data_IF_227991511746
#
_entry.id   IF_227991511746
#
_cell.length_a   1.000
_cell.length_b   1.000
_cell.length_c   1.000
_cell.angle_alpha   90.00
_cell.angle_beta   90.00
_cell.angle_gamma   90.00
#
_symmetry.space_group_name_H-M   'P 1'
#
loop_
_entity.id
_entity.type
_entity.pdbx_description
1 polymer ?
#
# COMPACT_ATOMS: atom_id res chain seq x y z
N UNK A 1 -25.49 -3.12 1.88
CA UNK A 1 -24.98 -3.85 2.90
C UNK A 1 -24.11 -3.55 4.37
N UNK A 2 -24.38 -3.85 5.42
CA UNK A 2 -23.46 -3.44 6.68
C UNK A 2 -22.31 -4.30 6.80
N UNK A 3 -21.10 -2.93 6.88
CA UNK A 3 -19.72 -3.54 6.46
C UNK A 3 -19.02 -3.34 7.47
N UNK A 4 -18.02 -3.98 8.51
CA UNK A 4 -17.23 -3.79 9.26
C UNK A 4 -15.76 -3.92 9.16
N UNK A 5 -14.97 -2.32 8.87
CA UNK A 5 -13.37 -3.04 9.02
C UNK A 5 -13.06 -2.73 10.40
N UNK A 6 -12.28 -3.12 10.22
CA UNK A 6 -11.46 -3.13 11.77
C UNK A 6 -9.67 -3.02 11.25
N UNK A 7 -9.02 -2.33 11.83
CA UNK A 7 -7.28 -2.28 12.00
C UNK A 7 -7.05 -1.32 12.99
N UNK A 8 -5.82 -1.39 14.05
CA UNK A 8 -5.65 -0.60 14.66
C UNK A 8 -5.09 0.52 14.00
N UNK A 9 -4.30 0.57 13.35
CA UNK A 9 -3.99 1.81 12.68
C UNK A 9 -5.18 2.97 11.92
N UNK A 10 -5.94 2.81 11.58
CA UNK A 10 -7.29 3.36 11.61
C UNK A 10 -7.52 4.47 12.36
N UNK A 11 -7.39 5.91 11.34
CA UNK A 11 -7.73 7.40 11.52
C UNK A 11 -6.02 7.64 12.89
N UNK A 12 -5.20 6.87 12.97
CA UNK A 12 -3.95 6.92 13.74
C UNK A 12 -2.71 7.21 12.99
N UNK A 13 -2.54 6.73 11.69
CA UNK A 13 -1.34 6.51 10.73
C UNK A 13 -2.13 6.44 9.44
N UNK A 14 -1.14 6.96 8.25
CA UNK A 14 -1.59 7.07 7.14
C UNK A 14 -1.02 6.05 6.25
N UNK A 15 -0.48 4.90 6.83
CA UNK A 15 -0.31 3.61 5.68
C UNK A 15 -0.70 2.98 4.48
N UNK A 16 -0.15 2.04 3.61
CA UNK A 16 -1.05 1.94 2.86
C UNK A 16 -2.17 0.95 3.21
N UNK A 17 -1.94 0.53 3.94
CA UNK A 17 -3.32 -0.92 4.40
C UNK A 17 -4.53 0.20 5.24
N UNK A 18 -4.06 1.08 6.17
CA UNK A 18 -5.42 2.26 6.78
C UNK A 18 -5.49 3.11 5.44
N UNK A 19 -4.83 3.35 4.63
CA UNK A 19 -5.69 4.66 3.46
C UNK A 19 -6.29 3.54 2.68
N UNK A 20 -6.36 2.49 2.26
CA UNK A 20 -6.93 1.38 1.31
C UNK A 20 -8.13 1.34 1.92
N UNK A 21 -7.76 1.16 3.52
CA UNK A 21 -9.55 0.66 4.36
C UNK A 21 -10.19 1.97 4.51
N UNK A 22 -9.80 2.97 4.71
CA UNK A 22 -10.20 4.64 4.98
C UNK A 22 -10.55 5.09 3.47
N UNK A 23 -10.24 4.35 2.02
CA UNK A 23 -10.69 4.92 1.52
C UNK A 23 -11.61 4.03 0.18
N UNK A 24 -11.82 2.48 0.35
CA UNK A 24 -12.65 1.78 0.22
C UNK A 24 -13.94 2.25 1.22
N UNK A 25 -13.89 2.57 2.48
CA UNK A 25 -14.78 2.32 3.11
C UNK A 25 -15.58 3.75 2.64
N UNK A 26 -15.28 4.83 2.10
CA UNK A 26 -15.84 5.98 2.48
C UNK A 26 -16.63 5.89 0.89
N UNK A 27 -15.96 5.47 -0.24
CA UNK A 27 -16.70 4.87 -1.52
C UNK A 27 -17.72 3.84 -1.34
N UNK A 28 -17.32 3.08 -0.39
CA UNK A 28 -18.92 1.96 0.05
C UNK A 28 -20.04 2.62 0.77
N UNK A 29 -19.69 3.85 1.40
CA UNK A 29 -20.64 4.93 2.27
C UNK A 29 -21.17 5.65 1.34
N UNK A 30 -20.56 6.40 0.29
CA UNK A 30 -21.05 6.99 -0.63
C UNK A 30 -21.97 6.38 -2.02
N UNK A 31 -21.66 4.93 -1.77
CA UNK A 31 -22.49 3.81 -2.82
C UNK A 31 -23.63 3.51 -2.12
N UNK A 32 -24.10 3.78 -0.78
CA UNK A 32 -25.16 3.56 -0.17
C UNK A 32 -25.20 2.56 0.65
N UNK A 33 -23.85 1.58 1.11
CA UNK A 33 -23.73 0.92 1.99
C UNK A 33 -23.31 1.64 3.72
N UNK A 34 -23.85 0.78 4.58
CA UNK A 34 -24.02 1.05 5.84
C UNK A 34 -22.39 0.42 6.45
N UNK A 35 -21.34 1.73 6.72
CA UNK A 35 -20.15 1.14 6.77
C UNK A 35 -19.21 1.83 8.07
N UNK A 36 -18.94 0.63 9.20
CA UNK A 36 -18.49 1.12 10.19
C UNK A 36 -16.68 0.67 10.34
N UNK A 37 -16.16 1.63 10.80
CA UNK A 37 -15.02 1.39 10.82
C UNK A 37 -14.11 1.53 12.59
N UNK A 38 -13.33 0.52 12.73
CA UNK A 38 -12.71 0.48 14.15
C UNK A 38 -11.22 0.43 13.83
N UNK A 39 -11.09 1.40 14.68
CA UNK A 39 -9.55 1.97 14.56
C UNK A 39 -9.05 2.75 16.43
N UNK A 40 -8.30 3.39 16.23
CA UNK A 40 -7.85 3.50 17.53
C UNK A 40 -7.00 4.63 17.43
N UNK A 41 -7.14 5.60 16.37
CA UNK A 41 -7.07 7.17 16.02
C UNK A 41 -8.37 8.20 16.75
N UNK A 42 -8.04 9.20 16.85
CA UNK A 42 -9.06 9.99 16.48
C UNK A 42 -10.10 10.22 16.01
N UNK A 43 -11.56 10.56 16.11
CA UNK A 43 -12.28 10.62 14.93
C UNK A 43 -11.76 11.51 14.04
N UNK A 44 -12.10 11.44 12.66
CA UNK A 44 -11.36 12.52 11.77
C UNK A 44 -12.63 12.99 11.11
N UNK A 45 -13.29 14.53 10.77
CA UNK A 45 -14.44 14.99 10.14
C UNK A 45 -14.44 14.49 9.24
N UNK A 46 -15.63 14.39 8.60
CA UNK A 46 -15.72 14.76 7.19
C UNK A 46 -15.99 13.34 6.48
N UNK A 47 -15.86 12.62 7.44
CA UNK A 47 -16.41 11.31 6.58
C UNK A 47 -17.44 10.90 6.27
N UNK A 48 -17.54 9.68 5.56
CA UNK A 48 -18.80 9.12 4.95
C UNK A 48 -19.44 8.48 5.72
N UNK A 49 -18.58 7.43 6.24
CA UNK A 49 -18.58 5.89 7.32
C UNK A 49 -18.48 6.50 8.66
N UNK A 50 -18.97 5.25 9.41
CA UNK A 50 -19.27 5.74 10.98
C UNK A 50 -18.20 5.34 11.34
N UNK A 51 -17.24 5.54 12.70
CA UNK A 51 -16.28 5.58 13.23
C UNK A 51 -16.40 4.91 14.58
N UNK A 52 -15.70 4.04 14.86
CA UNK A 52 -15.91 3.95 16.06
C UNK A 52 -14.26 3.63 17.09
N UNK A 53 -13.75 4.41 17.94
CA UNK A 53 -12.26 4.48 18.34
C UNK A 53 -12.28 3.21 19.66
N UNK A 54 -11.41 2.47 19.50
CA UNK A 54 -11.23 1.39 20.36
C UNK A 54 -9.70 1.39 20.62
N UNK A 55 -9.33 1.49 21.84
CA UNK A 55 -8.01 1.85 22.20
C UNK A 55 -6.87 0.52 21.77
N UNK A 56 -5.53 1.23 21.50
CA UNK A 56 -4.42 -0.33 21.76
C UNK A 56 -3.15 0.43 21.73
N UNK A 57 -2.51 0.22 22.32
CA UNK A 57 -1.20 0.79 22.55
C UNK A 57 -0.18 0.43 21.04
N UNK A 58 0.10 1.47 21.33
CA UNK A 58 1.28 1.61 19.92
C UNK A 58 2.21 0.86 19.67
N UNK A 59 2.45 0.20 18.36
CA UNK A 59 3.37 -0.22 18.24
C UNK A 59 5.13 -0.58 18.56
N UNK A 60 5.30 1.26 18.35
CA UNK A 60 6.65 1.47 18.66
C UNK A 60 7.05 0.78 20.08
N UNK A 61 6.07 1.21 21.16
CA UNK A 61 5.92 0.62 22.52
C UNK A 61 6.56 -0.99 22.62
N UNK A 62 6.84 -1.72 21.48
CA UNK A 62 6.56 -3.43 21.46
C UNK A 62 8.11 -3.41 20.88
N UNK A 63 8.61 -2.61 20.76
CA UNK A 63 10.23 -2.90 19.64
C UNK A 63 11.27 -3.64 20.66
N UNK A 64 11.39 -3.70 21.36
CA UNK A 64 12.25 -4.45 22.01
C UNK A 64 11.32 -5.55 22.83
N UNK A 65 10.46 -6.44 22.71
CA UNK A 65 9.47 -6.98 23.34
C UNK A 65 9.67 -8.04 22.16
N UNK A 66 10.16 -9.57 23.24
CA UNK A 66 10.34 -10.70 22.85
C UNK A 66 9.31 -10.93 21.26
N UNK A 67 10.08 -11.56 20.44
CA UNK A 67 8.96 -12.60 19.73
C UNK A 67 8.53 -14.16 19.58
N UNK A 68 7.15 -14.00 19.92
CA UNK A 68 6.91 -15.63 20.44
C UNK A 68 5.96 -15.89 19.43
N UNK A 69 5.28 -17.36 19.23
CA UNK A 69 4.17 -17.89 18.84
C UNK A 69 2.82 -16.79 19.30
N UNK A 70 2.46 -16.51 18.13
CA UNK A 70 1.43 -15.14 17.78
C UNK A 70 2.12 -13.95 17.95
N UNK A 71 2.62 -13.81 18.75
CA UNK A 71 3.52 -12.55 19.12
C UNK A 71 4.82 -11.82 18.06
N UNK A 72 4.62 -12.42 17.11
CA UNK A 72 6.00 -12.47 16.13
C UNK A 72 6.73 -10.90 16.20
N UNK A 73 6.00 -9.71 16.02
CA UNK A 73 6.48 -8.85 15.47
C UNK A 73 5.19 -7.68 16.46
N UNK A 74 6.48 -6.57 16.61
CA UNK A 74 5.76 -5.49 17.26
C UNK A 74 4.42 -5.21 16.67
N UNK A 75 3.92 -5.41 15.51
CA UNK A 75 2.53 -5.52 14.95
C UNK A 75 1.58 -6.28 15.49
N UNK A 76 1.84 -7.64 16.01
CA UNK A 76 1.73 -8.57 16.85
C UNK A 76 0.53 -7.93 18.30
N UNK A 77 1.70 -7.47 18.79
CA UNK A 77 1.34 -6.97 19.90
C UNK A 77 0.73 -5.62 19.81
N UNK A 78 0.43 -5.04 18.93
CA UNK A 78 -0.42 -4.04 19.07
C UNK A 78 -1.38 -4.56 18.73
N UNK A 79 -1.86 -5.29 17.76
CA UNK A 79 -3.20 -6.13 17.61
C UNK A 79 -3.59 -6.65 18.66
N UNK A 80 -2.79 -7.67 19.57
CA UNK A 80 -3.48 -8.27 21.00
C UNK A 80 -3.88 -6.80 21.98
N UNK A 81 -2.98 -5.58 21.72
CA UNK A 81 -3.65 -5.24 22.95
C UNK A 81 -4.95 -4.24 22.77
N UNK A 82 -5.02 -4.07 20.88
CA UNK A 82 -6.40 -3.97 20.22
C UNK A 82 -7.50 -4.62 20.54
N UNK A 83 -7.89 -6.29 20.97
CA UNK A 83 -8.45 -6.86 21.21
C UNK A 83 -9.67 -6.29 22.51
N UNK A 84 -9.23 -5.92 23.30
CA UNK A 84 -9.97 -5.22 24.30
C UNK A 84 -11.32 -4.19 24.16
N UNK A 85 -10.40 -3.56 23.09
CA UNK A 85 -11.08 -2.51 22.49
C UNK A 85 -12.29 -2.67 21.45
N UNK A 86 -11.60 -3.96 20.56
CA UNK A 86 -12.60 -4.74 19.37
C UNK A 86 -14.32 -5.74 20.16
N UNK A 87 -13.88 -5.94 20.98
CA UNK A 87 -14.65 -7.01 22.09
C UNK A 87 -15.75 -5.79 22.77
N UNK A 88 -15.06 -4.45 23.26
CA UNK A 88 -16.09 -4.06 23.58
C UNK A 88 -16.88 -3.15 22.70
N UNK A 89 -16.98 -2.95 21.37
CA UNK A 89 -17.03 -2.11 20.03
C UNK A 89 -17.84 -2.82 19.30
N UNK A 90 -17.42 -4.12 18.94
CA UNK A 90 -18.34 -4.85 17.93
C UNK A 90 -19.20 -5.75 18.59
N UNK A 91 -20.57 -5.20 17.50
CA UNK A 91 -21.90 -6.67 18.53
C UNK A 91 -21.84 -7.13 16.91
N UNK A 92 -21.22 -8.41 16.56
CA UNK A 92 -21.45 -9.85 15.13
C UNK A 92 -22.72 -9.10 14.91
N UNK A 93 -23.91 -8.93 15.78
CA UNK A 93 -25.29 -8.78 14.79
C UNK A 93 -25.78 -7.47 13.83
N UNK A 94 -24.78 -7.05 14.39
CA UNK A 94 -25.29 -5.28 13.62
C UNK A 94 -24.68 -5.12 12.38
N UNK A 95 -23.60 -6.46 11.82
CA UNK A 95 -23.40 -6.95 11.00
C UNK A 95 -23.45 -7.79 9.82
N UNK A 96 -23.24 -7.87 8.18
CA UNK A 96 -23.38 -8.42 7.51
C UNK A 96 -21.74 -9.21 6.92
N UNK A 97 -20.74 -8.48 6.89
CA UNK A 97 -19.78 -8.63 6.80
C UNK A 97 -18.55 -8.46 7.74
N UNK A 98 -17.60 -8.92 7.90
CA UNK A 98 -16.59 -7.37 8.33
C UNK A 98 -14.97 -7.91 7.87
N UNK A 99 -14.15 -7.10 7.21
CA UNK A 99 -13.12 -6.94 6.73
C UNK A 99 -11.51 -6.40 7.79
N UNK A 100 -10.61 -7.65 7.41
CA UNK A 100 -9.37 -6.95 7.91
C UNK A 100 -8.09 -7.63 7.57
N UNK A 101 -6.90 -7.16 7.66
CA UNK A 101 -5.93 -7.63 7.07
C UNK A 101 -4.71 -7.92 8.27
N UNK A 102 -5.34 -7.98 9.30
CA UNK A 102 -4.58 -8.26 10.50
C UNK A 102 -4.94 -9.88 11.26
N UNK A 103 -3.69 -10.50 11.23
CA UNK A 103 -3.83 -11.78 11.87
C UNK A 103 -2.53 -11.98 12.68
N UNK A 104 -3.29 -12.72 14.18
CA UNK A 104 -4.11 -13.37 14.07
C UNK A 104 -5.33 -12.76 14.85
N UNK A 105 -4.95 -11.51 15.82
CA UNK A 105 -5.87 -11.57 17.05
C UNK A 105 -6.96 -10.60 16.24
N UNK A 106 -6.80 -9.64 15.79
CA UNK A 106 -8.18 -9.11 14.60
C UNK A 106 -9.11 -10.19 14.55
N UNK A 107 -8.27 -10.61 13.52
CA UNK A 107 -9.13 -11.97 12.80
C UNK A 107 -9.96 -12.67 13.79
N UNK A 108 -9.52 -13.13 14.54
CA UNK A 108 -10.04 -14.10 15.38
C UNK A 108 -11.09 -13.21 16.47
N UNK A 109 -10.59 -12.45 17.15
CA UNK A 109 -12.03 -11.11 17.54
C UNK A 109 -13.48 -11.00 16.42
N UNK A 110 -12.82 -10.74 15.40
CA UNK A 110 -14.10 -10.74 14.38
C UNK A 110 -14.87 -11.83 13.98
N UNK A 111 -14.28 -12.86 13.88
CA UNK A 111 -14.48 -14.31 14.14
C UNK A 111 -15.12 -15.10 15.17
N UNK A 112 -14.77 -14.13 16.38
CA UNK A 112 -15.20 -15.25 17.48
C UNK A 112 -17.09 -15.58 17.39
N UNK A 113 -17.09 -16.51 17.70
CA UNK A 113 -18.31 -17.59 17.98
C UNK A 113 -19.48 -16.56 18.97
N UNK A 114 -20.65 -16.93 18.68
CA UNK A 114 -21.55 -15.92 19.02
C UNK A 114 -22.93 -16.74 18.33
N UNK A 115 -23.99 -16.40 19.59
CA UNK A 115 -25.17 -16.72 19.36
C UNK A 115 -25.89 -16.70 18.22
N UNK A 116 -26.42 -17.10 17.32
CA UNK A 116 -27.15 -16.59 16.05
C UNK A 116 -25.84 -17.21 15.17
N UNK A 117 -26.57 -15.99 13.73
CA UNK A 117 -25.62 -15.68 12.85
C UNK A 117 -24.32 -15.09 12.86
N UNK A 118 -23.67 -15.72 12.83
CA UNK A 118 -22.16 -14.61 12.95
C UNK A 118 -21.96 -14.16 10.87
N UNK A 119 -21.25 -12.84 11.42
CA UNK A 119 -21.57 -12.12 9.82
C UNK A 119 -20.23 -13.29 9.11
N UNK A 120 -20.43 -12.70 7.85
CA UNK A 120 -19.47 -13.03 7.54
C UNK A 120 -17.93 -12.48 7.15
N UNK A 121 -16.83 -12.90 7.17
CA UNK A 121 -15.25 -12.56 7.20
C UNK A 121 -14.57 -12.53 5.74
N UNK A 122 -13.75 -11.12 5.36
CA UNK A 122 -13.23 -11.26 4.67
C UNK A 122 -11.94 -10.95 4.74
N UNK A 123 -11.00 -11.58 4.71
CA UNK A 123 -9.51 -11.18 4.68
C UNK A 123 -8.68 -10.06 3.38
N UNK A 124 -7.90 -9.38 3.63
CA UNK A 124 -7.59 -8.73 2.84
C UNK A 124 -5.69 -8.85 2.72
N UNK A 125 -5.29 -8.71 1.77
CA UNK A 125 -3.88 -9.28 1.67
C UNK A 125 -2.73 -8.11 1.90
N UNK A 126 -3.48 -7.14 2.32
CA UNK A 126 -3.03 -5.91 2.57
C UNK A 126 -1.20 -5.87 2.98
N UNK A 127 -0.95 -6.72 3.97
CA UNK A 127 0.03 -6.77 4.68
C UNK A 127 0.34 -8.13 4.25
N UNK A 128 0.88 -9.22 2.81
CA UNK A 128 0.62 -10.12 2.77
C UNK A 128 -0.62 -11.30 2.62
N UNK A 129 -0.22 -12.42 2.06
CA UNK A 129 -0.94 -13.37 1.77
C UNK A 129 -0.73 -14.33 2.82
N UNK A 130 0.42 -15.11 3.87
CA UNK A 130 1.20 -15.62 4.11
C UNK A 130 -0.07 -16.22 5.26
N UNK A 131 -0.97 -15.59 5.91
CA UNK A 131 -1.75 -16.21 6.77
C UNK A 131 -2.64 -17.34 5.87
N UNK A 132 -2.36 -17.19 4.61
CA UNK A 132 -3.72 -17.47 4.05
C UNK A 132 -3.21 -18.41 3.41
N UNK A 133 -1.52 -19.05 3.23
CA UNK A 133 -0.98 -19.96 2.71
C UNK A 133 0.24 -21.14 3.53
N UNK A 134 0.52 -20.63 4.80
CA UNK A 134 1.29 -20.87 5.41
C UNK A 134 0.53 -21.64 6.22
N UNK A 135 1.23 -22.92 6.43
CA UNK A 135 0.92 -23.92 7.21
C UNK A 135 1.53 -23.96 8.85
N UNK A 136 2.23 -23.01 8.87
CA UNK A 136 3.33 -22.77 10.29
C UNK A 136 2.73 -22.42 11.83
N UNK A 137 2.46 -22.74 12.59
CA UNK A 137 1.85 -22.07 13.53
C UNK A 137 0.65 -21.58 13.51
N UNK A 138 0.56 -20.15 14.12
CA UNK A 138 -1.11 -19.96 14.08
C UNK A 138 -1.57 -19.24 12.81
N UNK A 139 -0.75 -19.46 11.53
CA UNK A 139 -1.23 -19.51 10.11
C UNK A 139 -2.16 -20.57 9.53
N UNK A 140 -1.93 -21.98 10.66
CA UNK A 140 -2.54 -23.30 10.39
C UNK A 140 -4.09 -22.76 10.74
N UNK A 141 -4.60 -22.08 11.85
CA UNK A 141 -5.63 -21.50 12.47
C UNK A 141 -6.15 -20.38 11.30
N UNK A 142 -5.41 -19.67 10.10
CA UNK A 142 -6.16 -18.74 9.66
C UNK A 142 -7.61 -19.75 8.69
N UNK A 143 -8.27 -18.98 9.06
CA UNK A 143 -9.44 -19.08 8.25
C UNK A 143 -10.54 -17.54 7.58
N UNK A 144 -11.17 -17.28 6.24
CA UNK A 144 -11.64 -16.56 6.33
C UNK A 144 -13.63 -17.20 5.02
N UNK A 145 -14.28 -16.20 4.98
CA UNK A 145 -15.27 -16.72 4.16
C UNK A 145 -15.33 -16.08 2.40
N UNK A 146 -14.35 -15.27 2.18
CA UNK A 146 -13.82 -14.66 1.83
C UNK A 146 -12.33 -13.85 1.18
N UNK A 147 -11.42 -14.02 0.25
CA UNK A 147 -9.90 -13.18 0.56
C UNK A 147 -9.77 -12.39 -1.02
N UNK A 148 -9.71 -11.32 -0.44
CA UNK A 148 -9.06 -10.07 -1.14
C UNK A 148 -7.90 -10.39 -1.37
N UNK A 149 -7.27 -11.03 -2.29
CA UNK A 149 -5.56 -10.55 -3.13
C UNK A 149 -5.33 -9.12 -3.44
N UNK A 150 -4.26 -8.67 -3.09
CA UNK A 150 -4.20 -6.99 -3.73
C UNK A 150 -2.89 -7.00 -5.09
N UNK A 151 -2.66 -8.75 -4.98
CA UNK A 151 -1.83 -8.65 -6.43
C UNK A 151 -2.35 -9.99 -7.25
N UNK A 152 -1.91 -10.18 -8.24
CA UNK A 152 -1.86 -11.54 -9.03
C UNK A 152 -1.38 -12.61 -8.26
N UNK A 153 -0.37 -12.46 -7.86
CA UNK A 153 0.83 -13.58 -6.84
C UNK A 153 0.10 -14.14 -6.09
N UNK A 154 -0.98 -13.56 -5.31
CA UNK A 154 -1.31 -13.74 -3.85
C UNK A 154 -2.65 -14.84 -4.37
N UNK A 155 -3.57 -13.73 -5.63
CA UNK A 155 -4.52 -14.49 -6.31
C UNK A 155 -4.53 -15.64 -6.53
N UNK A 156 -3.41 -16.05 -7.44
CA UNK A 156 -2.93 -17.61 -8.43
C UNK A 156 -2.87 -18.20 -7.00
N UNK A 157 -2.10 -17.95 -6.02
CA UNK A 157 -1.87 -19.16 -4.79
C UNK A 157 -2.71 -19.52 -4.27
N UNK A 158 -3.96 -18.88 -3.87
CA UNK A 158 -4.48 -18.53 -2.99
C UNK A 158 -6.19 -18.92 -3.80
N UNK A 159 -6.89 -18.62 -5.01
CA UNK A 159 -7.40 -19.26 -5.25
C UNK A 159 -8.16 -20.67 -5.69
N UNK A 160 -7.32 -21.79 -5.21
CA UNK A 160 -8.06 -22.96 -5.57
C UNK A 160 -8.32 -22.63 -3.74
N UNK A 161 -7.86 -22.45 -2.69
CA UNK A 161 -8.41 -22.69 -1.61
C UNK A 161 -9.56 -22.08 -0.74
N UNK A 162 -9.64 -21.07 -1.09
CA UNK A 162 -10.41 -20.29 -0.78
C UNK A 162 -11.14 -19.40 -1.89
N UNK A 163 -12.48 -18.76 -1.46
CA UNK A 163 -13.22 -18.12 -2.16
C UNK A 163 -12.11 -16.66 -2.41
N UNK A 164 -11.55 -16.26 -3.68
CA UNK A 164 -10.71 -15.50 -3.69
C UNK A 164 -11.06 -14.92 -4.55
N UNK A 165 -10.64 -13.12 -4.64
CA UNK A 165 -11.07 -12.17 -5.51
C UNK A 165 -9.24 -11.24 -6.29
N UNK A 166 -9.49 -11.30 -7.16
CA UNK A 166 -8.09 -9.95 -7.41
C UNK A 166 -8.76 -8.61 -7.30
N UNK A 167 -8.37 -8.16 -6.19
CA UNK A 167 -9.00 -6.09 -6.70
C UNK A 167 -7.91 -5.30 -5.96
N UNK A 168 -7.21 -4.79 -6.49
CA UNK A 168 -6.06 -4.10 -6.52
C UNK A 168 -6.82 -2.74 -5.37
N UNK A 169 -5.52 -2.26 -4.81
CA UNK A 169 -5.51 -1.16 -4.15
C UNK A 169 -5.78 0.19 -5.55
N UNK A 170 -6.46 1.74 -4.55
CA UNK A 170 -6.61 2.85 -5.77
C UNK A 170 -5.77 3.80 -5.34
N UNK A 171 -6.20 4.75 -6.62
CA UNK A 171 -5.48 5.82 -6.37
C UNK A 171 -6.75 7.14 -5.90
N UNK A 172 -6.34 8.25 -5.59
CA UNK A 172 -6.98 9.37 -5.61
C UNK A 172 -6.64 10.12 -6.77
N UNK A 173 -7.71 10.31 -8.35
CA UNK A 173 -7.28 10.64 -9.09
C UNK A 173 -7.90 12.11 -9.08
N UNK A 174 -8.50 12.87 -8.02
CA UNK A 174 -8.94 14.06 -7.92
C UNK A 174 -7.17 14.83 -7.34
N UNK A 175 -6.71 13.50 -6.31
CA UNK A 175 -5.43 14.23 -5.71
C UNK A 175 -4.71 14.38 -7.07
N UNK A 176 -3.89 13.16 -7.54
CA UNK A 176 -2.67 12.67 -8.09
C UNK A 176 -3.26 12.73 -9.76
N UNK A 177 -2.93 14.20 -10.15
CA UNK A 177 -3.15 14.13 -11.71
C UNK A 177 -2.29 14.87 -12.40
N UNK A 178 -2.14 14.64 -13.53
CA UNK A 178 -0.87 15.80 -14.33
C UNK A 178 -1.28 16.92 -14.15
N UNK A 179 -0.30 17.78 -14.03
CA UNK A 179 -0.23 19.25 -13.91
C UNK A 179 1.41 19.54 -13.71
N UNK A 180 1.57 20.92 -13.63
CA UNK A 180 2.99 21.61 -13.65
C UNK A 180 4.09 21.26 -12.53
N UNK A 181 5.16 21.05 -13.24
CA UNK A 181 5.90 20.24 -11.93
C UNK A 181 6.36 21.91 -11.24
N UNK A 182 6.86 21.69 -9.76
CA UNK A 182 6.75 22.46 -8.67
C UNK A 182 8.19 22.35 -7.93
N UNK A 183 9.48 21.94 -8.26
CA UNK A 183 10.90 22.13 -7.94
C UNK A 183 10.91 22.93 -6.76
N UNK A 184 11.00 24.45 -7.46
CA UNK A 184 11.61 24.95 -6.34
C UNK A 184 10.95 25.28 -5.40
N UNK A 185 9.28 25.19 -5.53
CA UNK A 185 8.43 25.30 -3.99
C UNK A 185 9.14 24.00 -3.39
N UNK A 186 9.37 22.78 -3.81
CA UNK A 186 9.74 21.48 -3.04
C UNK A 186 11.46 21.63 -2.69
N UNK A 187 12.02 22.79 -2.90
CA UNK A 187 13.59 23.16 -2.52
C UNK A 187 14.47 21.78 -3.36
N UNK A 188 14.02 21.33 -4.50
CA UNK A 188 14.72 20.72 -5.54
C UNK A 188 15.16 21.50 -6.22
N UNK A 189 16.27 21.34 -7.24
CA UNK A 189 17.26 21.63 -8.29
C UNK A 189 15.88 21.52 -9.75
N UNK A 190 16.04 23.02 -10.33
CA UNK A 190 15.69 23.26 -11.49
C UNK A 190 16.66 22.49 -12.52
N UNK A 191 17.75 22.36 -12.43
CA UNK A 191 18.83 21.80 -13.25
C UNK A 191 19.08 20.28 -13.29
N UNK A 192 18.80 19.90 -14.79
CA UNK A 192 18.96 18.41 -15.32
C UNK A 192 17.82 17.50 -14.78
N UNK A 193 17.71 16.15 -15.30
CA UNK A 193 16.77 15.59 -15.08
C UNK A 193 16.65 14.66 -13.60
N UNK A 194 15.46 14.76 -12.75
CA UNK A 194 15.29 14.38 -11.65
C UNK A 194 14.41 12.85 -11.52
N UNK A 195 14.94 11.89 -10.90
CA UNK A 195 14.39 10.45 -10.53
C UNK A 195 14.23 10.52 -9.41
N UNK A 196 13.19 10.04 -9.32
CA UNK A 196 12.18 10.01 -8.05
C UNK A 196 12.57 8.56 -7.77
N UNK A 197 12.31 8.50 -5.83
CA UNK A 197 11.86 6.89 -5.20
C UNK A 197 11.27 7.34 -4.23
N UNK A 198 9.82 6.63 -4.07
CA UNK A 198 8.94 7.38 -2.56
C UNK A 198 9.13 5.44 -2.12
N UNK A 199 10.28 5.38 -1.02
CA UNK A 199 9.76 4.39 -0.20
C UNK A 199 10.87 4.64 1.40
N UNK A 200 10.50 3.45 2.24
CA UNK A 200 11.00 3.59 3.56
C UNK A 200 12.58 3.15 2.54
N UNK A 201 13.82 3.48 3.70
CA UNK A 201 15.19 3.12 3.61
C UNK A 201 15.73 1.63 4.40
N UNK A 202 15.06 0.84 3.92
CA UNK A 202 15.17 -0.47 4.57
C UNK A 202 15.93 -0.94 3.24
N UNK A 203 16.49 -2.59 3.92
CA UNK A 203 17.25 -3.26 2.58
C UNK A 203 16.43 -3.86 1.52
N UNK A 204 14.97 -4.15 1.79
CA UNK A 204 13.93 -4.31 0.43
C UNK A 204 13.42 -3.63 -0.65
N UNK A 205 14.03 -2.37 -0.49
CA UNK A 205 13.46 -1.20 -1.40
C UNK A 205 14.64 -1.17 -2.32
N UNK A 206 15.82 -1.67 -2.15
CA UNK A 206 17.15 -1.65 -2.54
C UNK A 206 16.84 0.26 -3.22
N UNK A 207 17.43 0.73 -2.54
CA UNK A 207 17.89 1.92 -2.77
C UNK A 207 19.40 1.93 -3.24
N UNK A 208 20.03 1.61 -3.02
CA UNK A 208 21.72 1.32 -2.72
C UNK A 208 21.62 0.71 -4.47
N UNK A 209 20.90 -0.33 -5.07
CA UNK A 209 20.76 -0.38 -6.78
C UNK A 209 20.33 1.32 -7.03
N UNK A 210 19.70 1.89 -7.11
CA UNK A 210 19.12 2.80 -7.68
C UNK A 210 20.60 3.50 -7.67
N UNK A 211 21.09 3.83 -6.46
CA UNK A 211 22.33 5.25 -6.27
C UNK A 211 23.18 4.47 -7.14
N UNK A 212 23.58 3.20 -7.36
CA UNK A 212 24.54 2.93 -8.60
C UNK A 212 23.89 2.83 -9.87
N UNK A 213 22.60 2.71 -10.07
CA UNK A 213 22.64 3.02 -11.77
C UNK A 213 22.38 4.50 -12.16
N UNK A 214 22.23 5.52 -10.82
CA UNK A 214 21.94 6.59 -11.28
C UNK A 214 23.84 6.97 -11.58
N UNK A 215 24.53 6.71 -10.76
CA UNK A 215 25.85 6.90 -10.93
C UNK A 215 26.50 6.37 -12.86
N UNK A 216 25.63 6.02 -13.08
CA UNK A 216 26.17 5.88 -14.41
C UNK A 216 25.63 7.16 -15.26
N UNK A 217 24.75 7.95 -14.98
CA UNK A 217 24.29 9.08 -15.45
C UNK A 217 24.23 10.63 -14.77
N UNK A 218 25.12 11.10 -15.43
CA UNK A 218 26.27 12.00 -14.79
C UNK A 218 25.06 13.09 -14.29
N UNK A 219 24.24 13.37 -15.44
CA UNK A 219 23.40 14.56 -15.37
C UNK A 219 22.24 14.08 -14.22
N UNK A 220 21.59 13.34 -13.64
CA UNK A 220 20.89 12.56 -13.19
C UNK A 220 20.60 12.99 -11.83
N UNK A 221 19.86 13.51 -11.13
CA UNK A 221 19.44 13.91 -9.56
C UNK A 221 18.90 12.48 -8.99
N UNK A 222 19.13 11.41 -7.92
CA UNK A 222 18.17 11.28 -7.53
C UNK A 222 17.78 11.36 -5.97
N UNK A 223 16.14 12.07 -6.38
CA UNK A 223 15.38 12.38 -5.23
C UNK A 223 14.89 10.64 -4.45
N UNK A 224 15.20 10.70 -3.03
CA UNK A 224 14.37 9.76 -2.16
C UNK A 224 13.31 10.21 -1.26
N UNK A 225 12.20 10.42 -1.61
CA UNK A 225 10.90 10.46 -0.38
C UNK A 225 11.26 9.20 0.51
N UNK A 226 11.46 9.60 1.82
CA UNK A 226 11.12 8.59 3.09
C UNK A 226 12.05 8.67 3.95
N UNK A 227 12.12 8.02 5.01
CA UNK A 227 13.24 7.48 6.17
C UNK A 227 13.60 6.19 6.52
N UNK A 228 14.04 5.52 7.40
CA UNK A 228 14.38 4.40 7.69
C UNK A 228 16.01 4.04 8.41
N UNK A 229 16.13 3.31 8.84
CA UNK A 229 17.04 2.77 9.60
C UNK A 229 18.36 2.75 8.75
N UNK A 230 18.50 2.68 6.90
CA UNK A 230 19.52 2.64 6.28
C UNK A 230 19.71 3.75 5.73
N UNK A 231 19.37 5.25 6.28
CA UNK A 231 19.28 6.82 6.06
C UNK A 231 20.73 6.93 5.78
N UNK A 232 21.99 6.28 7.07
CA UNK A 232 23.14 7.04 7.06
C UNK A 232 23.96 6.35 5.94
N UNK A 233 23.38 5.22 5.74
CA UNK A 233 24.15 4.12 4.53
C UNK A 233 24.10 4.82 3.33
N UNK A 234 22.91 4.69 3.31
CA UNK A 234 22.17 5.36 1.70
C UNK A 234 22.73 6.55 1.36
N UNK A 235 22.99 7.41 2.59
CA UNK A 235 23.96 8.81 2.26
C UNK A 235 25.09 8.67 2.17
N UNK A 236 26.31 8.19 2.51
CA UNK A 236 27.43 7.63 3.13
C UNK A 236 27.65 7.26 1.15
N UNK A 237 27.00 6.10 1.04
CA UNK A 237 27.11 5.16 -0.72
C UNK A 237 26.74 6.69 -1.78
N UNK A 238 25.53 7.31 -1.62
CA UNK A 238 25.33 8.68 -2.30
C UNK A 238 26.49 9.25 -2.63
N UNK A 239 26.83 9.96 -1.53
CA UNK A 239 28.31 10.96 -1.38
C UNK A 239 29.19 10.53 -1.97
N UNK A 240 29.60 9.23 -1.84
CA UNK A 240 30.95 8.53 -3.06
C UNK A 240 31.00 8.38 -4.23
N UNK A 241 29.54 7.91 -4.96
CA UNK A 241 29.02 7.84 -5.91
C UNK A 241 28.25 8.70 -6.97
N UNK A 242 27.72 9.25 -6.34
CA UNK A 242 26.68 10.61 -6.95
C UNK A 242 26.47 11.91 -5.69
N UNK A 243 28.03 12.47 -5.76
CA UNK A 243 28.46 14.00 -4.77
C UNK A 243 27.69 14.72 -5.55
N UNK A 244 26.65 15.21 -4.37
CA UNK A 244 26.08 16.23 -4.69
C UNK A 244 24.27 16.43 -5.43
N UNK A 245 24.26 14.68 -6.23
CA UNK A 245 23.47 14.58 -7.22
C UNK A 245 22.31 13.63 -6.18
N UNK A 246 22.19 13.41 -4.81
CA UNK A 246 21.14 13.11 -3.82
C UNK A 246 20.67 13.77 -3.21
N UNK A 247 19.42 13.61 -3.04
CA UNK A 247 18.40 14.56 -1.99
C UNK A 247 17.41 14.00 -1.33
N UNK A 248 17.47 13.86 -0.08
CA UNK A 248 15.92 12.83 0.78
C UNK A 248 15.43 14.08 0.97
N UNK A 249 14.10 14.10 1.03
CA UNK A 249 13.27 14.63 1.39
C UNK A 249 11.68 13.86 2.39
N UNK A 250 11.36 14.49 3.08
CA UNK A 250 10.90 14.57 4.21
C UNK A 250 9.32 15.14 4.10
N UNK A 251 8.35 15.03 2.87
CA UNK A 251 7.37 15.74 2.94
C UNK A 251 5.87 15.28 3.47
N UNK A 252 5.15 15.99 3.87
CA UNK A 252 3.86 16.05 4.11
C UNK A 252 3.32 15.56 2.50
N UNK A 253 1.94 14.44 3.45
CA UNK A 253 1.05 13.92 2.13
C UNK A 253 0.25 14.25 0.81
N UNK A 254 0.09 16.10 1.52
CA UNK A 254 -0.31 16.69 0.21
C UNK A 254 0.72 17.05 -0.86
N UNK A 255 2.06 17.11 -0.75
CA UNK A 255 2.98 17.49 -1.19
C UNK A 255 3.23 16.88 -2.41
N UNK A 256 2.98 15.56 -2.30
CA UNK A 256 3.27 13.56 -2.53
C UNK A 256 3.11 14.26 -4.14
N UNK A 257 1.67 15.03 -4.75
CA UNK A 257 1.75 15.15 -6.16
C UNK A 257 2.27 15.99 -6.95
N UNK A 258 2.85 17.09 -6.00
CA UNK A 258 3.67 17.79 -6.81
C UNK A 258 4.89 17.43 -7.49
N UNK A 259 5.35 16.32 -6.21
CA UNK A 259 6.86 15.65 -6.05
C UNK A 259 6.75 14.69 -7.02
N UNK A 260 6.01 13.55 -7.32
CA UNK A 260 5.58 12.89 -8.47
C UNK A 260 5.61 13.99 -9.84
N UNK A 261 4.81 15.01 -10.39
CA UNK A 261 4.81 15.92 -11.11
C UNK A 261 6.29 16.48 -11.27
N UNK A 262 7.35 16.71 -10.49
CA UNK A 262 8.45 17.25 -10.65
C UNK A 262 9.53 16.34 -11.13
N UNK A 263 8.91 14.61 -11.12
CA UNK A 263 9.83 13.94 -11.67
C UNK A 263 9.99 13.83 -13.27
N UNK A 264 10.94 13.71 -13.91
CA UNK A 264 11.06 12.89 -15.32
C UNK A 264 11.14 11.33 -14.97
N UNK A 265 11.53 10.65 -14.30
CA UNK A 265 10.80 9.10 -13.97
C UNK A 265 10.46 9.11 -12.41
N UNK A 266 9.82 8.14 -12.31
CA UNK A 266 9.73 7.35 -11.17
C UNK A 266 10.36 6.41 -11.25
N UNK A 267 10.99 5.60 -10.04
CA UNK A 267 12.07 4.41 -9.59
C UNK A 267 11.69 3.62 -8.50
N UNK A 268 11.11 2.50 -8.99
CA UNK A 268 10.98 1.33 -7.42
C UNK A 268 11.39 0.08 -7.70
N UNK A 269 12.16 -0.38 -6.95
CA UNK A 269 12.95 -1.41 -6.90
C UNK A 269 12.93 -2.27 -6.31
N UNK A 270 11.53 -2.30 -5.27
CA UNK A 270 11.29 -3.23 -4.26
C UNK A 270 10.49 -4.62 -5.28
N UNK A 271 10.82 -5.74 -4.47
CA UNK A 271 10.46 -7.09 -4.93
C UNK A 271 9.44 -7.88 -3.69
N UNK A 272 9.16 -6.85 -3.39
CA UNK A 272 8.17 -7.11 -1.90
C UNK A 272 7.15 -5.91 -1.56
N UNK A 273 5.87 -6.49 -2.33
CA UNK A 273 5.09 -5.52 -2.01
C UNK A 273 3.64 -6.22 -2.12
N UNK A 274 3.20 -5.59 -1.48
CA UNK A 274 1.25 -6.04 -1.32
C UNK A 274 0.85 -5.89 -2.52
N UNK A 275 0.71 -4.31 -2.86
CA UNK A 275 0.57 -3.81 -4.52
C UNK A 275 1.42 -2.98 -5.01
N UNK A 276 1.90 -2.14 -3.88
CA UNK A 276 2.79 -0.94 -4.25
C UNK A 276 1.69 0.66 -4.91
N UNK A 277 1.24 1.08 -4.15
CA UNK A 277 0.27 2.50 -4.20
C UNK A 277 1.23 3.66 -5.04
N UNK A 278 2.28 3.65 -5.02
CA UNK A 278 3.47 4.97 -5.79
C UNK A 278 3.40 4.57 -7.18
N UNK A 279 2.99 3.18 -7.49
CA UNK A 279 3.26 2.93 -8.74
C UNK A 279 1.89 4.03 -9.63
N UNK A 280 0.72 3.71 -8.75
CA UNK A 280 -0.39 4.57 -9.62
C UNK A 280 -0.48 5.60 -9.36
N UNK A 281 -0.13 5.83 -8.05
CA UNK A 281 0.35 7.51 -7.89
C UNK A 281 1.39 8.15 -9.03
N UNK A 282 2.53 7.67 -9.33
CA UNK A 282 3.30 8.01 -10.13
C UNK A 282 2.40 8.27 -11.92
N UNK A 283 2.01 7.42 -11.79
CA UNK A 283 0.95 6.97 -13.27
C UNK A 283 -0.11 8.21 -13.26
N UNK A 284 -0.89 8.33 -12.38
CA UNK A 284 -1.96 9.28 -12.60
C UNK A 284 -1.80 10.47 -12.22
N UNK A 285 -0.29 10.91 -12.53
CA UNK A 285 0.47 12.14 -12.03
C UNK A 285 1.18 12.00 -13.60
N UNK A 286 1.29 11.14 -14.82
CA UNK A 286 2.01 11.08 -15.87
C UNK A 286 3.13 10.70 -15.86
N UNK A 287 4.18 10.76 -14.52
CA UNK A 287 5.26 10.50 -14.62
C UNK A 287 5.23 8.74 -14.76
N UNK A 288 6.57 8.87 -15.56
CA UNK A 288 7.07 7.05 -16.20
C UNK A 288 7.67 6.55 -15.11
N UNK A 289 6.79 5.38 -15.42
CA UNK A 289 7.54 4.39 -14.10
C UNK A 289 8.79 3.00 -14.53
N UNK A 290 9.73 3.50 -13.98
CA UNK A 290 10.89 2.22 -14.04
C UNK A 290 10.86 1.43 -12.61
N UNK A 291 10.68 0.01 -13.44
CA UNK A 291 10.41 -0.90 -12.08
C UNK A 291 11.36 -2.44 -12.38
N UNK A 292 11.24 -3.56 -11.33
CA UNK A 292 11.76 -4.75 -12.00
C UNK A 292 10.48 -5.42 -12.34
N UNK A 293 10.52 -6.03 -13.28
CA UNK A 293 9.83 -6.96 -14.32
C UNK A 293 9.26 -8.28 -13.29
N UNK A 294 8.08 -8.26 -12.69
CA UNK A 294 7.43 -8.99 -12.15
C UNK A 294 6.00 -8.97 -12.48
N UNK A 295 5.49 -10.20 -12.27
CA UNK A 295 3.67 -10.18 -11.95
C UNK A 295 2.91 -8.93 -12.00
N UNK A 296 3.02 -8.57 -10.89
CA UNK A 296 2.49 -7.86 -9.90
C UNK A 296 2.86 -6.18 -11.02
N UNK A 297 3.91 -5.92 -11.09
CA UNK A 297 4.61 -5.06 -11.79
C UNK A 297 3.78 -4.71 -13.03
N UNK A 298 3.78 -5.60 -14.09
CA UNK A 298 3.23 -5.84 -15.32
C UNK A 298 2.03 -5.47 -14.99
N UNK A 299 1.03 -6.19 -14.30
CA UNK A 299 -0.11 -6.20 -14.04
C UNK A 299 -0.61 -4.72 -14.20
N UNK A 300 0.23 -3.56 -12.57
CA UNK A 300 -0.29 -2.75 -12.39
C UNK A 300 0.19 -1.44 -13.54
N UNK A 301 1.38 -1.21 -14.01
CA UNK A 301 2.34 -0.45 -15.71
C UNK A 301 1.16 -1.03 -16.37
N UNK A 302 1.34 -1.96 -16.98
CA UNK A 302 0.98 -2.65 -18.50
C UNK A 302 1.83 -2.32 -19.23
N UNK A 303 2.09 -1.96 -20.23
CA UNK A 303 2.54 -1.89 -21.24
C UNK A 303 3.33 -0.20 -21.60
N UNK A 304 2.93 0.54 -20.43
CA UNK A 304 3.44 1.80 -20.35
C UNK A 304 4.69 2.11 -18.91
N UNK A 305 4.70 0.84 -18.74
CA UNK A 305 5.97 0.53 -18.29
C UNK A 305 7.45 0.26 -18.20
N UNK A 306 8.77 1.04 -18.06
CA UNK A 306 10.38 0.74 -18.06
C UNK A 306 10.33 -0.69 -17.10
N UNK A 307 10.36 -2.04 -17.75
CA UNK A 307 10.98 -3.16 -16.68
C UNK A 307 11.92 -3.34 -16.74
N UNK A 308 12.60 -4.20 -15.85
CA UNK A 308 13.93 -4.61 -15.70
C UNK A 308 13.94 -5.51 -15.06
N UNK A 309 14.01 -6.33 -15.68
CA UNK A 309 15.46 -8.46 -15.39
C UNK A 309 16.29 -7.83 -14.59
N UNK A 310 15.81 -8.81 -13.37
CA UNK A 310 17.47 -8.70 -12.49
C UNK A 310 17.78 -7.20 -12.49
N UNK A 311 18.68 -7.41 -11.17
CA UNK A 311 19.97 -6.54 -10.26
C UNK A 311 21.20 -5.88 -11.24
N UNK A 312 20.75 -5.15 -11.88
CA UNK A 312 21.97 -4.84 -12.86
C UNK A 312 22.11 -3.09 -13.15
N UNK A 313 22.51 -2.37 -12.45
CA UNK A 313 22.54 -1.11 -12.80
C UNK A 313 22.78 -0.59 -14.25
N UNK A 314 23.49 -1.09 -15.27
CA UNK A 314 23.57 -0.81 -16.54
C UNK A 314 22.06 -0.78 -17.01
N UNK A 315 21.46 -1.93 -17.00
CA UNK A 315 19.78 -1.99 -17.65
C UNK A 315 18.95 -1.27 -16.92
N UNK A 316 18.82 -0.91 -15.42
CA UNK A 316 18.60 0.26 -14.56
C UNK A 316 18.07 1.45 -15.13
N UNK A 317 19.78 1.72 -15.08
CA UNK A 317 20.48 3.16 -16.09
C UNK A 317 19.82 3.28 -17.53
N UNK A 318 19.90 1.79 -18.57
CA UNK A 318 19.21 2.11 -19.69
C UNK A 318 17.78 2.31 -19.77
N UNK A 319 16.99 1.21 -18.69
CA UNK A 319 15.61 1.86 -18.82
C UNK A 319 14.75 3.52 -17.97
N UNK A 320 15.68 4.22 -17.50
CA UNK A 320 15.63 4.99 -16.86
C UNK A 320 15.95 6.49 -17.80
N UNK A 321 17.19 5.96 -18.56
CA UNK A 321 16.98 6.69 -19.58
C UNK A 321 15.87 6.81 -21.25
N UNK A 322 15.45 5.66 -21.70
CA UNK A 322 14.06 5.83 -22.19
C UNK A 322 13.36 6.35 -21.53
N UNK A 323 13.00 6.24 -19.93
CA UNK A 323 11.69 6.89 -19.73
C UNK A 323 11.70 8.50 -19.41
N UNK A 324 12.92 8.51 -19.36
CA UNK A 324 13.38 10.15 -19.27
C UNK A 324 12.98 10.96 -20.24
N UNK A 325 13.37 10.29 -21.96
CA UNK A 325 13.91 10.93 -23.35
C UNK A 325 12.19 10.18 -23.90
N UNK A 326 10.96 9.72 -23.54
CA UNK A 326 10.09 9.36 -23.94
C UNK A 326 9.29 11.04 -24.47
N UNK A 327 8.84 10.69 -26.31
CA UNK A 327 8.00 11.36 -26.67
C UNK A 327 6.68 11.86 -26.60
N UNK A 328 6.05 11.02 -25.51
CA UNK A 328 4.73 11.47 -25.30
C UNK A 328 4.10 11.87 -23.98
N UNK A 329 2.90 12.11 -23.79
CA UNK A 329 2.58 13.61 -22.48
C UNK A 329 2.10 12.69 -20.93
N UNK A 330 2.51 11.08 -21.46
CA UNK A 330 1.92 10.29 -20.29
C UNK A 330 0.62 10.43 -20.37
N UNK A 331 -0.38 10.33 -21.18
CA UNK A 331 -2.02 10.48 -21.21
C UNK A 331 -2.21 8.83 -21.24
N UNK A 332 -1.22 8.01 -21.38
CA UNK A 332 -1.87 6.29 -21.89
C UNK A 332 -1.40 5.66 -20.17
N UNK A 333 -0.45 6.36 -19.34
CA UNK A 333 0.17 5.97 -17.97
C UNK A 333 -1.30 6.88 -17.37
N UNK A 334 -2.14 8.21 -17.32
CA UNK A 334 -3.23 8.32 -16.79
C UNK A 334 -4.24 7.47 -17.06
N UNK A 335 -4.03 7.52 -17.96
CA UNK A 335 -5.52 6.23 -18.65
C UNK A 335 -5.22 4.88 -17.99
N UNK A 336 -4.12 4.48 -17.74
CA UNK A 336 -4.29 2.99 -16.99
C UNK A 336 -4.19 3.35 -15.36
N UNK A 337 -3.72 4.76 -15.14
CA UNK A 337 -3.90 4.56 -13.34
C UNK A 337 -5.59 4.82 -13.40
N UNK A 338 -6.23 5.47 -14.40
CA UNK A 338 -7.98 5.47 -14.04
C UNK A 338 -8.71 3.88 -13.83
N UNK A 339 -8.03 3.11 -13.76
CA UNK A 339 -8.57 1.60 -14.00
C UNK A 339 -8.62 0.96 -12.18
N UNK A 340 -7.70 2.33 -11.28
CA UNK A 340 -7.09 1.89 -10.19
C UNK A 340 -7.55 2.59 -9.53
N UNK A 341 -9.17 3.58 -9.90
CA UNK A 341 -9.86 5.03 -9.04
C UNK A 341 -10.46 4.30 -7.73
N UNK A 342 -10.31 4.60 -6.72
CA UNK A 342 -11.26 3.92 -5.39
C UNK A 342 -12.64 3.53 -5.68
N UNK A 343 -13.15 4.85 -6.91
CA UNK A 343 -14.31 4.16 -6.61
C UNK A 343 -14.49 2.91 -7.85
N UNK A 344 -13.54 2.78 -8.14
CA UNK A 344 -14.04 1.02 -9.59
C UNK A 344 -13.90 0.46 -8.61
N UNK A 345 -12.38 -0.21 -7.69
CA UNK A 345 -11.48 -0.47 -6.53
C UNK A 345 -13.12 -0.87 -5.59
N UNK A 346 -14.06 0.16 -5.03
CA UNK A 346 -15.28 0.34 -4.37
C UNK A 346 -16.22 -0.72 -4.90
N UNK A 347 -16.68 -0.74 -6.46
CA UNK A 347 -17.86 -1.40 -6.67
C UNK A 347 -17.09 -2.90 -6.91
N UNK A 348 -15.50 -3.24 -7.14
CA UNK A 348 -15.45 -4.87 -7.07
C UNK A 348 -15.28 -5.03 -5.52
N UNK A 349 -14.87 -4.17 -4.64
CA UNK A 349 -15.30 -4.86 -2.90
C UNK A 349 -16.67 -5.63 -3.11
N UNK A 350 -17.81 -4.16 -3.10
CA UNK A 350 -19.41 -4.24 -3.52
C UNK A 350 -19.51 -5.93 -3.55
N UNK A 351 -19.13 -5.94 -5.02
CA UNK A 351 -19.61 -7.04 -6.06
C UNK A 351 -19.07 -8.64 -4.97
N UNK A 352 -17.92 -8.26 -4.56
CA UNK A 352 -17.17 -9.78 -4.08
C UNK A 352 -17.89 -9.78 -2.93
N UNK A 353 -18.07 -8.60 -1.78
CA UNK A 353 -18.81 -9.17 -0.26
C UNK A 353 -20.25 -9.36 -0.79
N UNK A 354 -21.08 -8.75 -1.87
CA UNK A 354 -21.71 -9.21 -1.95
C UNK A 354 -22.25 -11.04 -2.35
N UNK A 355 -21.47 -11.44 -3.51
CA UNK A 355 -21.07 -12.59 -3.45
C UNK A 355 -20.87 -13.41 -2.13
N UNK A 356 -20.31 -13.01 -1.03
CA UNK A 356 -19.77 -13.53 0.31
C UNK A 356 -20.97 -13.98 0.98
N UNK A 357 -21.52 -13.13 1.25
CA UNK A 357 -22.53 -12.68 1.47
C UNK A 357 -23.65 -13.45 1.17
N UNK A 358 -23.99 -13.63 -0.05
CA UNK A 358 -25.23 -14.49 -0.62
C UNK A 358 -24.73 -16.15 -0.21
N UNK A 359 -23.63 -16.45 -0.09
CA UNK A 359 -23.07 -17.82 -0.56
C UNK A 359 -23.72 -18.51 0.95
N UNK A 360 -24.79 -19.12 1.12
CA UNK A 360 -25.15 -20.37 1.99
C UNK A 360 -23.94 -21.16 2.37
#
# INVERSE_FOLDING_TARGET
MRILFALAGLHRVDRGAEIAFMSVASQLARQGDDVTLIGSGPQRPGREYRYIQAPSIRRENFERWPSLPMFRNETAWEEASFVPGIVRAYRPSDYDVTLTCAFPWTSWTLRRPVAGRRPKHVFVTQNGDWPAYSDSSEFRLFECDGLICTNPEYFERNRARYRAALIPNGVDAARFKPGPPERARLGLSDKGPLVLMVSALIASKNVDEAIRAVALLPEVTLVVAGDGPLRDETKALADNLIPGRYVRVSLPSDDMPALYRSADAFLHLSRDESFGNVFVEAMACGTPVVAYDLPRTRWIVGDGGYLVDGRNPEAIASELMRAMVRNDDGSSLVERAQAFRWSSVATQYRDFLEQVVSAS
#
